data_IF_715167941289
#
_entry.id   IF_715167941289
#
_cell.length_a   1.000
_cell.length_b   1.000
_cell.length_c   1.000
_cell.angle_alpha   90.00
_cell.angle_beta   90.00
_cell.angle_gamma   90.00
#
_symmetry.space_group_name_H-M   'P 1'
#
loop_
_entity.id
_entity.type
_entity.pdbx_description
1 polymer ?
#
# COMPACT_ATOMS: atom_id res chain seq x y z
N UNK A 1 -15.06 -10.83 -2.90
CA UNK A 1 -14.78 -12.19 -4.08
C UNK A 1 -13.92 -11.57 -4.61
N UNK A 2 -13.21 -10.55 -5.02
CA UNK A 2 -12.41 -10.77 -6.10
C UNK A 2 -10.83 -10.55 -5.56
N UNK A 3 -10.90 -9.85 -4.33
CA UNK A 3 -9.63 -9.70 -3.03
C UNK A 3 -9.36 -10.89 -2.49
N UNK A 4 -10.42 -11.80 -2.05
CA UNK A 4 -10.19 -12.86 -1.59
C UNK A 4 -9.50 -13.93 -2.22
N UNK A 5 -10.13 -14.00 -3.79
CA UNK A 5 -9.09 -14.73 -4.87
C UNK A 5 -7.52 -14.21 -4.68
N UNK A 6 -7.13 -13.19 -4.89
CA UNK A 6 -5.83 -12.89 -5.19
C UNK A 6 -5.29 -12.65 -4.14
N UNK A 7 -5.75 -13.01 -2.74
CA UNK A 7 -4.80 -13.01 -1.52
C UNK A 7 -4.48 -14.69 -1.52
N UNK A 8 -5.24 -15.59 -1.87
CA UNK A 8 -5.27 -17.19 -1.88
C UNK A 8 -4.22 -17.62 -2.91
N UNK A 9 -4.10 -16.35 -3.99
CA UNK A 9 -3.20 -17.29 -4.87
C UNK A 9 -1.91 -16.32 -4.43
N UNK A 10 -1.67 -15.10 -4.21
CA UNK A 10 -0.54 -14.54 -3.27
C UNK A 10 0.04 -15.66 -1.91
N UNK A 11 -0.91 -15.92 -1.29
CA UNK A 11 -0.63 -17.18 -0.23
C UNK A 11 0.11 -17.83 -0.80
N UNK A 12 -0.41 -19.16 -1.42
CA UNK A 12 0.16 -19.69 -2.46
C UNK A 12 1.57 -19.81 -2.94
N UNK A 13 1.96 -18.51 -3.57
CA UNK A 13 3.10 -17.86 -4.17
C UNK A 13 3.96 -18.00 -3.11
N UNK A 14 3.36 -17.14 -1.73
CA UNK A 14 4.30 -16.73 -0.65
C UNK A 14 4.86 -18.22 0.00
N UNK A 15 3.93 -19.10 -0.26
CA UNK A 15 4.44 -20.45 0.95
C UNK A 15 4.98 -21.32 0.08
N UNK A 16 5.70 -20.73 -1.38
CA UNK A 16 6.52 -22.06 -1.87
C UNK A 16 8.35 -21.30 -1.45
N UNK A 17 8.25 -20.31 -0.71
CA UNK A 17 9.48 -20.21 -0.56
C UNK A 17 9.89 -19.90 1.79
N UNK A 18 11.13 -20.93 1.14
CA UNK A 18 11.41 -21.14 3.13
C UNK A 18 11.12 -19.94 3.76
N UNK A 19 12.23 -18.27 2.94
CA UNK A 19 11.99 -17.30 3.40
C UNK A 19 12.00 -16.09 2.78
N UNK A 20 10.91 -15.46 3.48
CA UNK A 20 10.50 -14.66 3.01
C UNK A 20 11.24 -12.92 3.52
N UNK A 21 10.71 -11.85 2.73
CA UNK A 21 11.05 -10.84 3.33
C UNK A 21 10.40 -10.54 4.75
N UNK A 22 11.12 -9.28 5.09
CA UNK A 22 11.10 -8.75 6.38
C UNK A 22 10.33 -7.51 6.62
N UNK A 23 10.06 -7.29 5.28
CA UNK A 23 9.56 -5.85 5.14
C UNK A 23 9.16 -5.99 3.12
N UNK A 24 8.25 -5.20 2.91
CA UNK A 24 7.92 -4.64 1.63
C UNK A 24 7.44 -3.26 1.63
N UNK A 25 8.27 -2.30 0.78
CA UNK A 25 8.36 -1.21 0.55
C UNK A 25 7.37 -1.07 -0.51
N UNK A 26 6.60 -0.34 -0.43
CA UNK A 26 5.60 0.63 -1.93
C UNK A 26 5.51 1.89 -2.01
N UNK A 27 5.69 2.52 -3.43
CA UNK A 27 5.52 3.69 -3.57
C UNK A 27 4.10 3.73 -3.86
N UNK A 28 3.44 4.80 -3.81
CA UNK A 28 1.48 5.12 -4.08
C UNK A 28 1.31 5.46 -5.51
N UNK A 29 1.75 6.73 -6.22
CA UNK A 29 1.24 7.29 -7.56
C UNK A 29 2.11 5.23 -8.78
N UNK A 30 0.91 5.15 -9.38
CA UNK A 30 1.11 4.19 -10.14
C UNK A 30 1.45 2.69 -9.64
N UNK A 31 1.41 2.32 -7.96
CA UNK A 31 1.89 1.23 -7.83
C UNK A 31 0.67 0.65 -6.87
N UNK A 32 -0.12 1.59 -5.89
CA UNK A 32 -1.45 1.30 -5.11
C UNK A 32 -2.61 1.50 -6.11
N UNK A 33 -2.23 2.57 -6.52
CA UNK A 33 -3.75 3.43 -7.18
C UNK A 33 -3.40 4.15 -9.22
N UNK A 34 -3.90 4.23 -9.70
CA UNK A 34 -3.74 3.94 -11.28
C UNK A 34 -3.66 6.10 -11.54
N UNK A 35 -3.09 6.69 -11.06
CA UNK A 35 -3.92 7.81 -10.95
C UNK A 35 -1.96 8.73 -9.87
N UNK A 36 -1.27 9.95 -10.67
CA UNK A 36 -0.55 10.80 -9.83
C UNK A 36 -1.60 11.35 -9.01
N UNK A 37 -0.83 11.41 -7.28
CA UNK A 37 -1.61 11.84 -6.26
C UNK A 37 -1.73 13.48 -6.29
N UNK A 38 -0.36 14.20 -6.92
CA UNK A 38 -0.31 15.51 -7.18
C UNK A 38 -1.79 16.21 -8.23
N UNK A 39 -2.02 15.04 -8.87
CA UNK A 39 -3.14 15.54 -9.70
C UNK A 39 -4.94 15.40 -8.97
N UNK A 40 -4.92 15.16 -7.39
CA UNK A 40 -5.92 14.87 -7.22
C UNK A 40 -6.36 15.99 -5.80
N UNK A 41 -7.46 15.72 -5.69
CA UNK A 41 -7.84 17.06 -4.34
C UNK A 41 -8.77 15.89 -3.02
N UNK A 42 -8.52 16.14 -1.81
CA UNK A 42 -8.79 15.14 -0.54
C UNK A 42 -10.33 15.42 -1.35
N UNK A 43 -11.26 15.94 -1.13
CA UNK A 43 -12.29 15.50 -1.49
C UNK A 43 -12.57 14.11 -2.70
N UNK A 44 -11.93 13.78 -3.77
CA UNK A 44 -11.81 12.70 -4.41
C UNK A 44 -11.65 11.91 -3.79
N UNK A 45 -12.47 10.19 -4.08
CA UNK A 45 -12.71 9.13 -3.67
C UNK A 45 -11.41 8.13 -4.48
N UNK A 46 -10.20 7.75 -4.22
CA UNK A 46 -9.46 7.24 -4.28
C UNK A 46 -9.67 5.70 -4.89
N UNK A 47 -9.34 4.57 -6.04
CA UNK A 47 -9.24 3.77 -6.42
C UNK A 47 -7.74 3.02 -6.44
N UNK A 48 -7.85 1.48 -5.60
CA UNK A 48 -6.26 0.96 -5.74
C UNK A 48 -6.92 0.00 -7.03
N UNK A 49 -5.69 -0.32 -7.56
CA UNK A 49 -5.69 -0.95 -8.44
C UNK A 49 -5.94 -2.98 -8.54
N UNK A 50 -7.00 -3.40 -9.27
CA UNK A 50 -7.34 -4.54 -8.77
C UNK A 50 -7.17 -5.21 -7.87
N UNK A 51 -5.78 -5.35 -7.87
CA UNK A 51 -5.02 -6.96 -7.26
C UNK A 51 -4.81 -6.36 -5.68
N UNK A 52 -4.29 -4.96 -6.07
CA UNK A 52 -3.57 -4.23 -4.90
C UNK A 52 -3.91 -4.95 -3.08
N UNK A 53 -5.30 -4.66 -3.00
CA UNK A 53 -5.46 -4.78 -1.86
C UNK A 53 -5.66 -6.45 -1.08
N UNK A 54 -5.81 -7.62 -2.07
CA UNK A 54 -5.85 -9.16 -1.72
C UNK A 54 -4.02 -9.16 -1.73
N UNK A 55 -3.27 -8.68 -2.76
CA UNK A 55 -2.14 -8.89 -2.47
C UNK A 55 -1.40 -8.65 -0.84
N UNK A 56 -1.83 -7.13 -0.74
CA UNK A 56 -1.54 -6.21 0.98
C UNK A 56 -1.95 -7.66 2.19
N UNK A 57 -3.29 -8.19 1.91
CA UNK A 57 -3.54 -8.88 2.84
C UNK A 57 -2.95 -10.07 2.69
N UNK A 58 -2.46 -10.41 1.78
CA UNK A 58 -1.69 -11.70 2.13
C UNK A 58 -0.11 -11.57 3.01
N UNK A 59 0.61 -10.58 2.74
CA UNK A 59 1.68 -9.97 3.00
C UNK A 59 1.34 -9.61 4.26
N UNK A 60 0.16 -9.39 5.44
CA UNK A 60 0.13 -8.91 6.73
C UNK A 60 -0.47 -10.49 6.88
N UNK A 61 -0.81 -11.08 6.31
CA UNK A 61 -1.07 -12.79 7.00
C UNK A 61 -0.17 -13.14 7.20
N UNK A 62 0.96 -13.16 6.20
CA UNK A 62 2.81 -13.60 6.68
C UNK A 62 3.41 -12.93 7.49
N UNK A 63 2.89 -11.73 8.48
CA UNK A 63 3.07 -10.93 9.16
C UNK A 63 4.73 -10.12 8.71
N UNK A 64 4.63 -9.92 7.13
CA UNK A 64 5.64 -9.44 6.66
C UNK A 64 4.78 -7.81 6.49
N UNK A 65 6.54 -6.95 7.34
CA UNK A 65 6.16 -5.38 7.19
C UNK A 65 5.62 -4.80 6.09
N UNK A 66 5.04 -3.89 6.20
CA UNK A 66 4.74 -2.75 4.76
C UNK A 66 5.00 -1.67 5.28
N UNK A 67 5.96 -0.86 4.26
CA UNK A 67 6.20 0.97 4.32
C UNK A 67 5.84 0.84 3.23
N UNK A 68 5.58 2.80 3.18
CA UNK A 68 5.71 3.39 2.15
C UNK A 68 6.72 4.46 1.72
N UNK A 69 7.03 4.44 0.68
CA UNK A 69 8.72 5.41 0.14
C UNK A 69 7.69 5.89 -1.12
N UNK A 70 7.39 7.38 -0.77
CA UNK A 70 6.75 7.62 -2.40
C UNK A 70 7.92 9.38 -2.46
N UNK A 71 7.80 9.75 -3.66
CA UNK A 71 8.26 10.94 -3.55
C UNK A 71 6.73 11.80 -4.25
N UNK A 72 5.78 11.53 -4.21
CA UNK A 72 4.53 12.39 -4.26
C UNK A 72 4.49 14.07 -3.35
N UNK A 73 5.06 15.16 -4.11
CA UNK A 73 4.48 16.61 -2.96
C UNK A 73 3.51 16.80 -2.57
N UNK A 74 2.90 15.86 -2.90
CA UNK A 74 1.64 16.25 -1.81
C UNK A 74 0.81 14.76 -0.82
N UNK A 75 1.70 15.05 0.10
CA UNK A 75 1.83 14.24 1.49
C UNK A 75 0.04 13.93 2.02
N UNK A 76 -0.05 14.93 2.30
CA UNK A 76 -1.50 15.60 2.65
C UNK A 76 -2.50 14.67 2.39
N UNK A 77 -2.56 14.26 1.02
CA UNK A 77 -3.32 13.89 -0.17
C UNK A 77 -3.46 13.05 0.14
N UNK A 78 -2.17 12.13 -0.14
CA UNK A 78 -1.64 10.91 -0.13
C UNK A 78 -2.28 10.08 1.25
N UNK A 79 -2.56 10.99 2.09
CA UNK A 79 -2.59 10.47 3.70
C UNK A 79 -4.02 10.41 4.03
N UNK A 80 -4.71 11.17 3.30
CA UNK A 80 -6.26 11.01 3.51
C UNK A 80 -6.42 10.11 2.30
N UNK A 81 -6.26 10.01 0.96
CA UNK A 81 -6.86 8.62 0.52
C UNK A 81 -6.50 7.52 1.09
N UNK A 82 -5.51 7.26 1.52
CA UNK A 82 -4.83 5.93 2.27
C UNK A 82 -5.28 5.99 3.96
N UNK A 83 -6.44 6.63 4.22
CA UNK A 83 -7.64 6.59 4.89
C UNK A 83 -8.54 5.92 4.49
N UNK A 84 -8.76 7.06 3.66
CA UNK A 84 -10.18 6.82 2.87
C UNK A 84 -10.04 5.19 2.40
N UNK A 85 -9.31 4.66 1.65
CA UNK A 85 -8.86 3.18 1.39
C UNK A 85 -8.77 2.25 2.76
N UNK A 86 -8.52 2.90 3.80
CA UNK A 86 -8.53 1.85 5.12
C UNK A 86 -7.41 0.95 5.51
N UNK A 87 -6.22 1.63 4.36
CA UNK A 87 -4.80 1.07 4.40
C UNK A 87 -3.63 1.53 5.92
N UNK A 88 -3.85 2.62 6.17
CA UNK A 88 -3.38 3.33 7.32
C UNK A 88 -2.64 2.44 8.01
N UNK A 89 -3.40 1.84 8.46
CA UNK A 89 -3.63 0.92 9.91
C UNK A 89 -2.20 -0.28 9.10
N UNK A 90 -2.15 -0.33 7.86
CA UNK A 90 -1.11 -1.56 7.14
C UNK A 90 0.22 -1.23 7.28
N UNK A 91 0.63 -0.32 7.68
CA UNK A 91 1.86 0.71 7.40
C UNK A 91 2.81 0.86 8.69
N UNK A 92 3.78 0.44 8.73
CA UNK A 92 4.60 0.24 10.22
C UNK A 92 5.60 1.69 9.83
N UNK A 93 5.58 2.00 8.73
CA UNK A 93 6.54 3.40 8.18
C UNK A 93 5.80 3.72 7.12
N UNK A 94 6.15 5.10 7.33
CA UNK A 94 6.00 6.09 5.84
C UNK A 94 6.81 6.88 5.47
N UNK A 95 7.68 6.93 4.19
CA UNK A 95 8.39 8.49 4.29
C UNK A 95 7.82 8.99 2.66
N UNK A 96 7.32 10.18 2.55
CA UNK A 96 7.47 11.29 1.71
C UNK A 96 8.20 11.98 1.24
N UNK A 97 8.21 12.75 -0.31
CA UNK A 97 9.18 14.23 0.08
C UNK A 97 8.40 15.43 0.38
N UNK A 98 9.01 15.65 1.41
CA UNK A 98 8.93 16.68 2.43
C UNK A 98 8.10 15.94 3.60
N UNK A 99 8.00 14.79 3.74
CA UNK A 99 7.77 14.61 5.25
C UNK A 99 9.15 13.64 5.77
N UNK A 100 9.78 13.65 6.46
CA UNK A 100 10.51 13.45 7.69
C UNK A 100 9.77 13.24 8.82
N UNK A 101 9.06 12.59 9.21
CA UNK A 101 8.39 11.74 10.53
C UNK A 101 9.11 10.55 10.84
N UNK A 102 9.92 10.40 11.66
CA UNK A 102 10.66 9.21 12.04
C UNK A 102 9.94 9.10 13.31
N UNK A 103 8.90 8.33 12.60
CA UNK A 103 8.49 7.20 14.25
C UNK A 103 9.33 6.56 15.12
#
# INVERSE_FOLDING_TARGET
MGDERVKAEALQILGLFQVLPRLVVFDLDYTLWPFYCECRSKRDSPSLFKHARGIMYALKEKGIDMAIASRSPTPDIARVFLDKLELQSMFVAQVTRNSVHLG
#
